data_IF_848046294442
#
_entry.id   IF_848046294442
#
_cell.length_a   1.000
_cell.length_b   1.000
_cell.length_c   1.000
_cell.angle_alpha   90.00
_cell.angle_beta   90.00
_cell.angle_gamma   90.00
#
_symmetry.space_group_name_H-M   'P 1'
#
loop_
_entity.id
_entity.type
_entity.pdbx_description
1 polymer ?
#
# COMPACT_ATOMS: atom_id res chain seq x y z
N UNK A 1 -3.07 -16.01 -7.93
CA UNK A 1 -3.63 -14.51 -8.28
C UNK A 1 -2.68 -13.63 -7.35
N UNK A 2 -2.83 -12.52 -8.08
CA UNK A 2 -2.44 -11.10 -7.10
C UNK A 2 -3.25 -10.21 -6.47
N UNK A 3 -3.26 -10.08 -5.14
CA UNK A 3 -3.99 -9.41 -4.38
C UNK A 3 -3.39 -7.65 -4.02
N UNK A 4 -3.67 -6.72 -5.10
CA UNK A 4 -2.94 -5.37 -4.12
C UNK A 4 -4.01 -4.27 -3.19
N UNK A 5 -3.63 -4.14 -2.01
CA UNK A 5 -3.96 -3.04 -0.99
C UNK A 5 -2.83 -1.73 -1.19
N UNK A 6 -3.79 -0.84 -1.77
CA UNK A 6 -3.27 0.64 -2.00
C UNK A 6 -3.73 1.21 -1.07
N UNK A 7 -2.96 2.29 -0.25
CA UNK A 7 -4.00 3.53 0.43
C UNK A 7 -3.18 4.62 0.21
N UNK A 8 -3.92 5.93 0.24
CA UNK A 8 -3.17 7.12 1.10
C UNK A 8 -2.66 6.97 2.07
N UNK A 9 -1.10 7.78 2.39
CA UNK A 9 -0.69 7.57 3.75
C UNK A 9 -1.92 8.25 4.63
N UNK A 10 -1.80 8.00 5.60
CA UNK A 10 -2.25 7.90 6.89
C UNK A 10 -3.82 7.37 6.63
N UNK A 11 -4.44 6.76 5.37
CA UNK A 11 -5.70 6.61 5.60
C UNK A 11 -6.09 5.26 6.58
N UNK A 12 -5.22 5.20 7.52
CA UNK A 12 -5.44 3.42 7.81
C UNK A 12 -5.28 2.45 6.64
N UNK A 13 -4.61 2.44 5.64
CA UNK A 13 -3.91 1.80 4.80
C UNK A 13 -3.72 0.36 5.60
N UNK A 14 -2.83 0.24 6.49
CA UNK A 14 -2.42 -0.57 7.03
C UNK A 14 -3.50 -1.66 7.97
N UNK A 15 -4.33 -1.09 8.33
CA UNK A 15 -5.80 -1.60 9.34
C UNK A 15 -6.55 -2.80 8.11
N UNK A 16 -6.33 -1.95 7.25
CA UNK A 16 -7.45 -2.28 5.91
C UNK A 16 -6.45 -3.38 5.01
N UNK A 17 -5.43 -3.55 5.42
CA UNK A 17 -4.07 -4.46 5.00
C UNK A 17 -4.31 -5.51 5.50
N UNK A 18 -3.99 -5.54 6.99
CA UNK A 18 -4.74 -6.22 8.27
C UNK A 18 -5.81 -7.35 8.07
N UNK A 19 -7.25 -6.48 7.84
CA UNK A 19 -7.85 -7.20 7.26
C UNK A 19 -8.03 -7.96 6.45
N UNK A 20 -7.65 -8.34 5.05
CA UNK A 20 -7.68 -8.63 3.76
C UNK A 20 -6.55 -9.92 4.49
N UNK A 21 -5.56 -9.14 5.11
CA UNK A 21 -4.65 -10.37 4.90
C UNK A 21 -4.78 -11.68 6.03
N UNK A 22 -5.68 -10.88 7.11
CA UNK A 22 -6.40 -12.21 8.17
C UNK A 22 -7.57 -12.91 7.34
N UNK A 23 -8.40 -12.11 6.52
CA UNK A 23 -9.36 -13.04 5.42
C UNK A 23 -8.99 -13.96 4.01
N UNK A 24 -7.94 -13.44 3.95
CA UNK A 24 -6.87 -14.37 2.86
C UNK A 24 -6.40 -15.71 3.72
N UNK A 25 -5.84 -15.70 5.20
CA UNK A 25 -5.25 -16.24 5.65
C UNK A 25 -6.45 -17.52 6.25
N UNK A 26 -7.58 -17.04 7.24
CA UNK A 26 -8.67 -17.46 6.79
C UNK A 26 -9.12 -19.10 5.92
N UNK A 27 -9.03 -18.36 4.66
CA UNK A 27 -9.45 -18.83 3.42
C UNK A 27 -8.45 -20.01 3.29
N UNK A 28 -7.53 -20.24 3.65
CA UNK A 28 -6.69 -20.95 3.50
C UNK A 28 -4.87 -20.62 2.67
N UNK A 29 -4.85 -19.05 2.39
CA UNK A 29 -3.99 -18.81 1.24
C UNK A 29 -3.12 -18.09 2.79
N UNK A 30 -2.03 -19.22 3.39
CA UNK A 30 -0.64 -18.52 3.99
C UNK A 30 -0.22 -17.63 2.92
N UNK A 31 -0.04 -16.57 3.46
CA UNK A 31 0.42 -15.35 2.89
C UNK A 31 1.76 -15.19 3.44
N UNK A 32 2.41 -16.14 4.41
CA UNK A 32 3.35 -15.98 4.79
C UNK A 32 4.55 -16.74 3.96
N UNK A 33 3.94 -18.42 3.74
CA UNK A 33 4.59 -19.20 3.15
C UNK A 33 4.27 -18.55 1.52
N UNK A 34 3.21 -18.18 0.78
CA UNK A 34 3.41 -17.69 -0.20
C UNK A 34 4.39 -16.67 -1.07
N UNK A 35 4.38 -15.45 0.18
CA UNK A 35 5.75 -14.78 0.11
C UNK A 35 6.94 -15.19 -0.24
N UNK A 36 7.94 -15.87 0.90
CA UNK A 36 8.56 -16.50 1.27
C UNK A 36 9.36 -17.28 0.00
N UNK A 37 7.91 -18.19 -0.25
CA UNK A 37 8.40 -18.89 -1.64
C UNK A 37 8.40 -18.16 -3.16
N UNK A 38 7.17 -17.56 -3.19
CA UNK A 38 7.40 -16.80 -4.99
C UNK A 38 7.90 -15.51 -5.05
N UNK A 39 7.95 -14.46 -3.99
CA UNK A 39 8.19 -12.84 -3.29
C UNK A 39 9.50 -12.89 -3.21
N UNK A 40 9.65 -13.62 -1.75
CA UNK A 40 11.41 -12.93 -0.78
C UNK A 40 12.45 -13.08 -1.60
N UNK A 41 12.49 -13.65 -3.29
CA UNK A 41 13.82 -13.19 -3.72
C UNK A 41 13.47 -11.43 -4.72
N UNK A 42 12.59 -11.67 -5.03
CA UNK A 42 12.06 -10.49 -5.82
C UNK A 42 11.20 -8.92 -5.12
N UNK A 43 11.18 -8.79 -3.69
CA UNK A 43 10.72 -8.11 -3.02
C UNK A 43 11.43 -8.19 -0.98
N UNK A 44 11.29 -7.49 -0.61
CA UNK A 44 12.19 -7.83 0.81
C UNK A 44 10.70 -8.02 1.98
N UNK A 45 9.85 -7.34 1.35
CA UNK A 45 8.61 -7.18 2.46
C UNK A 45 7.12 -7.17 1.63
N UNK A 46 6.33 -7.04 1.93
CA UNK A 46 4.95 -7.58 1.43
C UNK A 46 4.34 -5.96 1.35
N UNK A 47 5.45 -4.98 1.63
CA UNK A 47 5.50 -3.53 1.18
C UNK A 47 6.06 -3.52 -0.17
N UNK A 48 5.48 -3.06 -1.38
CA UNK A 48 6.05 -2.91 -3.17
C UNK A 48 6.15 -1.87 -3.07
N UNK A 49 6.76 -1.44 -3.93
CA UNK A 49 6.96 0.03 -4.52
C UNK A 49 6.70 -1.03 -6.62
N UNK A 50 5.48 -0.56 -7.05
CA UNK A 50 4.96 -1.06 -8.58
C UNK A 50 6.40 -0.66 -9.09
N UNK A 51 6.54 0.22 -9.41
CA UNK A 51 7.85 0.51 -10.00
C UNK A 51 9.29 -0.18 -10.16
N UNK A 52 9.57 -1.29 -8.75
CA UNK A 52 10.68 -1.92 -8.24
C UNK A 52 10.86 -3.36 -9.37
N UNK A 53 9.39 -4.06 -9.79
CA UNK A 53 9.42 -4.94 -10.04
C UNK A 53 8.45 -5.51 -11.19
N UNK A 54 8.44 -6.43 -11.94
CA UNK A 54 7.00 -6.33 -12.85
C UNK A 54 6.14 -6.99 -12.21
N UNK A 55 4.88 -6.51 -11.86
CA UNK A 55 3.30 -7.38 -11.38
C UNK A 55 3.03 -8.81 -12.77
N UNK A 56 3.69 -8.83 -14.00
CA UNK A 56 3.38 -9.26 -15.13
C UNK A 56 3.97 -10.53 -14.79
N UNK A 57 5.34 -10.40 -14.17
CA UNK A 57 6.08 -11.82 -14.35
C UNK A 57 6.05 -11.84 -12.57
N UNK A 58 5.47 -11.62 -11.60
CA UNK A 58 5.03 -11.98 -10.42
C UNK A 58 4.00 -13.07 -10.72
N UNK A 59 3.16 -12.36 -11.35
CA UNK A 59 1.88 -13.18 -11.56
C UNK A 59 1.91 -14.72 -12.09
N UNK A 60 2.88 -15.07 -13.09
CA UNK A 60 3.10 -16.06 -13.23
C UNK A 60 4.15 -17.23 -12.34
N UNK A 61 4.67 -16.44 -11.11
CA UNK A 61 5.16 -17.07 -10.40
C UNK A 61 4.05 -17.86 -9.32
N UNK A 62 2.94 -16.87 -9.17
CA UNK A 62 1.56 -17.71 -7.90
C UNK A 62 0.70 -18.37 -8.52
N UNK A 63 0.76 -19.33 -7.89
CA UNK A 63 -0.36 -20.56 -8.44
C UNK A 63 -1.66 -19.68 -8.41
N UNK A 64 -2.92 -20.16 -9.33
CA UNK A 64 -3.72 -19.77 -10.14
C UNK A 64 -4.96 -19.78 -8.80
N UNK A 65 -4.81 -20.74 -8.08
CA UNK A 65 -5.74 -21.14 -6.92
C UNK A 65 -5.21 -20.43 -5.89
N UNK A 66 -4.30 -19.62 -5.63
CA UNK A 66 -3.53 -18.81 -4.29
C UNK A 66 -3.97 -17.59 -4.50
N UNK A 67 -3.88 -16.91 -3.82
CA UNK A 67 -4.01 -15.43 -3.95
C UNK A 67 -2.90 -15.02 -2.74
N UNK A 68 -2.14 -13.85 -3.19
CA UNK A 68 -1.01 -13.34 -2.71
C UNK A 68 -1.67 -11.69 -2.49
N UNK A 69 -1.03 -11.03 -1.39
CA UNK A 69 -1.28 -9.69 -0.95
C UNK A 69 -0.61 -8.70 -0.86
N UNK A 70 -0.22 -7.97 -1.54
CA UNK A 70 0.39 -6.93 -1.93
C UNK A 70 0.29 -5.60 -1.05
N UNK A 71 0.45 -4.66 -0.17
CA UNK A 71 0.71 -3.49 -0.01
C UNK A 71 1.56 -2.44 -0.24
N UNK A 72 1.07 -1.27 -1.07
CA UNK A 72 1.63 -0.02 -1.87
C UNK A 72 1.16 0.99 -1.77
N UNK A 73 1.98 1.95 -1.74
CA UNK A 73 1.77 3.54 -1.45
C UNK A 73 2.08 4.30 -3.27
N UNK A 74 2.49 3.05 -3.85
CA UNK A 74 2.92 3.69 -5.49
C UNK A 74 1.88 4.26 -6.17
N UNK A 75 2.65 4.74 -6.98
CA UNK A 75 1.19 5.26 -8.09
C UNK A 75 0.99 4.08 -8.88
N UNK A 76 -0.43 4.55 -9.40
CA UNK A 76 -0.75 3.08 -10.58
C UNK A 76 -0.38 3.46 -11.68
N UNK A 77 0.73 2.55 -11.87
CA UNK A 77 1.21 2.42 -13.44
C UNK A 77 0.35 1.81 -14.16
N UNK A 78 0.72 2.15 -15.45
CA UNK A 78 0.10 1.23 -16.59
C UNK A 78 -0.36 -0.18 -16.59
N UNK A 79 0.82 -1.07 -16.28
CA UNK A 79 1.02 -2.30 -16.01
C UNK A 79 -0.13 -2.87 -15.14
N UNK A 80 0.34 -2.19 -13.94
CA UNK A 80 -0.97 -2.04 -12.53
C UNK A 80 -2.50 -2.20 -13.50
N UNK A 81 -2.56 -1.14 -13.78
CA UNK A 81 -3.80 -0.59 -14.18
C UNK A 81 -4.40 -1.19 -15.17
N UNK A 82 -3.78 -2.11 -16.63
CA UNK A 82 -4.20 -3.17 -17.19
C UNK A 82 -4.52 -4.59 -16.76
N UNK A 83 -3.37 -4.77 -15.58
CA UNK A 83 -3.99 -6.21 -15.08
C UNK A 83 -5.12 -5.90 -14.01
N UNK A 84 -5.77 -5.07 -13.40
CA UNK A 84 -6.43 -4.82 -12.58
C UNK A 84 -7.89 -4.78 -13.33
N UNK A 85 -7.58 -4.22 -14.61
CA UNK A 85 -8.75 -3.93 -15.42
C UNK A 85 -8.82 -5.47 -16.76
N UNK A 86 -8.48 -5.81 -16.66
CA UNK A 86 -8.30 -7.26 -17.16
C UNK A 86 -9.18 -8.48 -15.91
N UNK A 87 -9.09 -7.71 -14.73
CA UNK A 87 -9.25 -9.22 -13.82
C UNK A 87 -8.02 -9.94 -13.54
N UNK A 88 -6.93 -9.84 -13.75
CA UNK A 88 -5.39 -10.81 -13.93
C UNK A 88 -5.41 -10.22 -12.18
N UNK A 89 -5.47 -9.43 -12.11
CA UNK A 89 -5.00 -8.75 -10.47
C UNK A 89 -6.27 -7.82 -9.72
N UNK A 90 -6.86 -8.43 -8.43
CA UNK A 90 -7.64 -7.73 -7.70
C UNK A 90 -6.75 -6.24 -7.04
N UNK A 91 -7.63 -5.71 -6.66
CA UNK A 91 -7.26 -4.45 -5.55
C UNK A 91 -8.03 -3.65 -5.38
N UNK A 92 -7.70 -3.07 -4.22
CA UNK A 92 -8.24 -2.40 -3.18
C UNK A 92 -7.78 -1.05 -2.65
N UNK A 93 -8.52 0.10 -2.74
CA UNK A 93 -7.46 1.87 -2.31
C UNK A 93 -8.59 1.99 -0.82
N UNK A 94 -8.00 2.20 -0.25
CA UNK A 94 -8.23 2.94 1.48
C UNK A 94 -7.63 4.41 0.87
N UNK A 95 -8.76 5.20 1.15
CA UNK A 95 -8.49 6.54 1.12
C UNK A 95 -9.17 7.71 1.94
N UNK A 96 -8.75 8.81 2.45
CA UNK A 96 -9.09 9.25 3.98
C UNK A 96 -9.47 10.67 3.52
N UNK A 97 -10.14 11.46 4.36
CA UNK A 97 -10.92 13.10 4.38
C UNK A 97 -8.74 13.78 4.01
N UNK A 98 -8.77 14.13 3.24
CA UNK A 98 -6.51 14.49 3.38
C UNK A 98 -6.82 15.64 4.20
N UNK A 99 -7.56 16.57 4.88
CA UNK A 99 -7.21 17.54 6.30
C UNK A 99 -6.99 16.46 7.06
N UNK A 100 -7.76 15.25 7.52
CA UNK A 100 -7.62 14.24 8.55
C UNK A 100 -6.49 13.46 8.23
N UNK A 101 -5.40 13.39 7.37
CA UNK A 101 -4.66 12.07 6.96
C UNK A 101 -3.70 13.26 7.08
N UNK A 102 -3.43 14.38 6.90
CA UNK A 102 -2.46 15.87 7.48
C UNK A 102 -2.63 15.86 8.84
N UNK A 103 -3.59 15.78 9.73
CA UNK A 103 -3.53 15.87 11.21
C UNK A 103 -2.76 14.77 11.66
N UNK A 104 -3.28 13.74 11.40
CA UNK A 104 -2.63 12.31 11.76
C UNK A 104 -1.13 12.67 11.08
N UNK A 105 -0.88 13.02 10.45
CA UNK A 105 1.16 13.51 9.67
C UNK A 105 1.49 13.93 10.68
N UNK A 106 0.60 14.88 11.05
CA UNK A 106 1.52 16.05 12.17
C UNK A 106 1.64 15.18 13.38
N UNK A 107 0.51 14.46 13.85
CA UNK A 107 0.78 14.04 15.12
C UNK A 107 1.76 12.95 14.96
N UNK A 108 2.04 12.17 14.01
CA UNK A 108 2.83 10.56 13.65
C UNK A 108 4.81 12.03 13.88
N UNK A 109 4.70 13.00 13.28
CA UNK A 109 5.81 13.93 13.45
C UNK A 109 6.58 14.20 14.73
N UNK A 110 5.46 14.91 15.34
CA UNK A 110 5.59 15.05 16.83
C UNK A 110 5.95 13.75 17.65
N UNK A 111 5.35 12.83 17.41
CA UNK A 111 5.87 11.92 18.10
C UNK A 111 7.07 10.94 18.00
N UNK A 112 7.22 10.99 16.32
CA UNK A 112 8.67 10.95 16.06
C UNK A 112 9.73 11.40 16.96
N UNK A 113 9.68 12.99 16.90
CA UNK A 113 10.56 13.67 17.51
C UNK A 113 11.05 13.45 19.23
N UNK A 114 9.79 12.80 19.59
CA UNK A 114 10.10 12.29 21.19
C UNK A 114 10.77 10.77 21.09
N UNK A 115 11.22 10.16 20.28
CA UNK A 115 11.55 8.85 20.30
C UNK A 115 12.79 8.78 20.41
N UNK A 116 13.65 8.31 20.91
CA UNK A 116 15.19 7.68 21.32
C UNK A 116 15.52 8.34 19.76
N UNK A 117 16.79 8.65 19.44
CA UNK A 117 17.33 8.63 18.54
C UNK A 117 17.47 7.66 17.32
N UNK A 118 18.10 6.64 18.34
CA UNK A 118 17.82 5.51 17.37
C UNK A 118 16.96 4.62 17.10
N UNK A 119 16.04 5.09 17.54
CA UNK A 119 14.25 5.07 16.84
C UNK A 119 13.47 5.76 16.05
N UNK A 120 14.52 6.95 15.53
CA UNK A 120 13.43 8.09 15.06
C UNK A 120 13.72 7.64 13.28
N UNK A 121 12.51 7.69 12.96
CA UNK A 121 12.46 7.70 11.22
C UNK A 121 12.52 9.15 10.63
N UNK A 122 13.36 9.21 9.71
CA UNK A 122 13.86 10.63 9.32
C UNK A 122 12.79 10.98 8.15
N UNK A 123 11.86 10.47 7.59
CA UNK A 123 10.82 11.30 6.98
C UNK A 123 9.83 11.82 7.72
N UNK A 124 9.48 11.09 8.86
CA UNK A 124 8.49 11.88 9.66
C UNK A 124 9.19 12.86 10.56
N UNK A 125 10.46 12.93 10.77
CA UNK A 125 11.19 14.26 11.66
C UNK A 125 10.83 15.78 10.95
N UNK A 126 11.20 15.76 10.13
CA UNK A 126 10.59 16.72 9.12
C UNK A 126 9.17 17.24 8.75
N UNK A 127 8.45 16.50 9.42
CA UNK A 127 6.89 16.74 10.00
C UNK A 127 6.82 17.97 10.82
N UNK A 128 7.27 18.86 10.47
CA UNK A 128 7.35 19.99 11.93
C UNK A 128 6.01 20.40 12.03
N UNK A 129 5.67 20.96 11.23
CA UNK A 129 4.38 21.92 11.21
C UNK A 129 3.28 21.26 10.45
N UNK A 130 2.19 21.79 10.54
CA UNK A 130 0.78 21.51 10.21
C UNK A 130 0.67 22.03 8.71
N UNK A 131 1.53 23.08 8.16
CA UNK A 131 1.53 23.25 6.92
C UNK A 131 2.75 22.05 5.63
N UNK A 132 3.62 21.23 6.75
CA UNK A 132 4.42 20.62 5.61
C UNK A 132 3.48 19.54 6.19
N UNK A 133 3.06 19.44 6.71
CA UNK A 133 1.75 18.08 6.31
C UNK A 133 0.68 17.93 5.59
N UNK A 134 0.14 19.29 5.31
CA UNK A 134 -1.02 19.78 4.71
C UNK A 134 -0.13 19.29 3.05
N UNK A 135 1.22 19.89 2.75
CA UNK A 135 2.03 19.86 1.59
C UNK A 135 1.99 18.29 1.14
N UNK A 136 2.61 17.64 2.40
CA UNK A 136 2.95 16.59 2.04
C UNK A 136 1.31 15.55 1.55
N UNK A 137 0.69 15.65 1.92
CA UNK A 137 -0.47 15.02 2.11
C UNK A 137 -1.32 15.48 0.50
N UNK A 138 -1.04 16.40 0.25
CA UNK A 138 -1.85 17.24 -1.07
C UNK A 138 -0.69 16.68 -2.42
N UNK A 139 0.42 16.79 -1.63
CA UNK A 139 1.42 16.04 -2.86
C UNK A 139 0.91 13.94 -3.40
N UNK A 140 0.48 13.72 -2.46
CA UNK A 140 -0.15 12.48 -2.58
C UNK A 140 -1.46 12.57 -3.14
N UNK A 141 -2.15 12.96 -3.41
CA UNK A 141 -3.85 13.16 -4.11
C UNK A 141 -4.06 12.62 -5.06
N UNK A 142 -2.99 13.27 -5.99
CA UNK A 142 -2.90 12.93 -7.63
C UNK A 142 -2.08 11.26 -7.31
N UNK A 143 -2.12 10.38 -6.92
CA UNK A 143 -1.20 9.47 -6.70
C UNK A 143 -3.02 8.78 -6.39
N UNK A 144 -3.31 9.23 -5.12
CA UNK A 144 -4.79 8.70 -4.92
C UNK A 144 -5.48 8.66 -5.98
N UNK A 145 -5.71 9.71 -6.23
CA UNK A 145 -6.69 9.73 -7.38
C UNK A 145 -7.03 8.93 -8.70
N UNK A 146 -5.11 8.41 -9.14
CA UNK A 146 -4.81 7.53 -10.02
C UNK A 146 -5.97 5.99 -9.65
N UNK A 147 -6.05 5.52 -8.14
CA UNK A 147 -6.36 4.56 -7.80
C UNK A 147 -7.61 4.21 -7.95
N UNK A 148 -8.43 5.78 -7.14
CA UNK A 148 -10.02 5.76 -6.50
C UNK A 148 -10.66 5.61 -7.95
N UNK A 149 -9.99 6.44 -9.07
CA UNK A 149 -11.23 6.74 -10.41
C UNK A 149 -10.57 5.62 -10.68
N UNK A 150 -9.86 4.60 -10.88
CA UNK A 150 -10.32 3.22 -11.49
C UNK A 150 -11.36 2.50 -11.52
N UNK A 151 -12.08 2.06 -12.31
CA UNK A 151 -13.73 1.64 -12.02
C UNK A 151 -13.48 0.23 -11.63
N UNK A 152 -12.54 -0.78 -12.12
CA UNK A 152 -12.43 -1.95 -11.32
C UNK A 152 -11.36 -2.26 -9.89
N UNK A 153 -11.17 -1.06 -9.48
CA UNK A 153 -10.63 -0.72 -8.07
C UNK A 153 -11.82 -0.60 -6.79
N UNK A 154 -11.25 -1.60 -6.07
CA UNK A 154 -12.18 -1.73 -4.91
C UNK A 154 -11.94 -0.67 -3.80
N UNK A 155 -12.82 0.53 -3.19
CA UNK A 155 -13.13 1.32 -2.50
C UNK A 155 -13.00 0.56 -0.97
N UNK A 156 -12.16 0.93 -0.10
CA UNK A 156 -12.22 0.74 1.32
C UNK A 156 -12.21 1.84 2.10
#
# INVERSE_FOLDING_TARGET
MIMISYGLQRSASTFAYQIIYDILESAGHDQQELFDRYAGSLISAPFVKLEDFSLTSFAKCVPPERIILLKTHSFLNEEAARLIGSGDVIATASYRNPMDAAVSLYNVGRKERRKPENKKRKGFLEIDTMFKAIETISALLPVCEGWIRHSAVLPI
#
